data_IF_701680138787
#
_entry.id   IF_701680138787
#
_cell.length_a   1.000
_cell.length_b   1.000
_cell.length_c   1.000
_cell.angle_alpha   90.00
_cell.angle_beta   90.00
_cell.angle_gamma   90.00
#
_symmetry.space_group_name_H-M   'P 1'
#
loop_
_entity.id
_entity.type
_entity.pdbx_description
1 polymer ?
#
# COMPACT_ATOMS: atom_id res chain seq x y z
N UNK A 1 11.03 45.82 43.40
CA UNK A 1 11.23 46.96 43.39
C UNK A 1 10.98 47.57 44.67
N UNK A 2 11.57 48.30 45.42
CA UNK A 2 11.37 48.46 46.83
C UNK A 2 11.40 50.28 46.70
N UNK A 3 9.91 50.28 47.62
CA UNK A 3 9.75 51.48 47.69
C UNK A 3 9.66 51.42 49.43
N UNK A 4 9.60 52.93 50.04
CA UNK A 4 10.08 52.68 51.45
C UNK A 4 8.92 52.08 52.47
N UNK A 5 9.40 51.07 53.19
CA UNK A 5 8.75 49.90 53.63
C UNK A 5 7.70 48.96 53.15
N UNK A 6 8.13 48.97 51.53
CA UNK A 6 7.49 47.00 50.92
C UNK A 6 8.78 46.72 50.05
N UNK A 7 8.35 45.67 50.52
CA UNK A 7 9.64 44.11 49.49
C UNK A 7 8.39 43.60 48.58
N UNK A 8 8.66 43.88 47.17
CA UNK A 8 7.91 42.58 46.63
C UNK A 8 8.66 41.33 45.43
N UNK A 9 8.51 40.21 46.09
CA UNK A 9 8.60 38.79 45.67
C UNK A 9 7.69 38.60 44.21
N UNK A 10 8.38 37.71 43.10
CA UNK A 10 7.99 37.42 42.23
C UNK A 10 8.38 35.88 41.65
N UNK A 11 7.83 35.10 42.26
CA UNK A 11 7.72 33.57 41.89
C UNK A 11 7.13 32.77 40.42
N UNK A 12 8.25 32.75 39.27
CA UNK A 12 7.24 32.56 38.26
C UNK A 12 7.50 31.13 38.12
N UNK A 13 6.82 29.50 37.92
CA UNK A 13 7.10 28.17 37.17
C UNK A 13 6.33 28.28 36.62
N UNK A 14 7.12 27.16 35.09
CA UNK A 14 6.25 26.30 33.64
C UNK A 14 5.92 27.76 33.30
N UNK A 15 6.73 28.98 32.96
CA UNK A 15 6.51 30.14 31.90
C UNK A 15 6.07 29.46 30.33
N UNK A 16 7.20 28.25 29.96
CA UNK A 16 6.60 28.15 28.76
C UNK A 16 5.32 27.33 28.24
N UNK A 17 4.16 26.92 29.17
CA UNK A 17 2.67 27.06 29.23
C UNK A 17 2.05 28.33 28.74
N UNK A 18 2.65 29.31 28.71
CA UNK A 18 2.03 30.63 27.93
C UNK A 18 1.70 30.29 26.64
N UNK A 19 2.94 29.98 26.19
CA UNK A 19 3.34 29.71 24.82
C UNK A 19 2.56 28.31 24.01
N UNK A 20 1.92 27.66 24.67
CA UNK A 20 1.37 26.45 24.49
C UNK A 20 0.82 26.80 23.07
N UNK A 21 -0.48 28.02 23.45
CA UNK A 21 -1.43 28.17 22.33
C UNK A 21 -1.34 28.36 20.73
N UNK A 22 0.56 29.33 20.78
CA UNK A 22 1.23 30.11 20.23
C UNK A 22 1.92 29.38 19.21
N UNK A 23 2.60 27.67 20.19
CA UNK A 23 3.19 26.80 19.42
C UNK A 23 1.91 25.53 18.55
N UNK A 24 0.89 25.46 18.83
CA UNK A 24 -0.13 25.01 18.43
C UNK A 24 -0.55 25.61 16.88
N UNK A 25 -0.48 26.54 16.93
CA UNK A 25 -0.98 27.85 15.82
C UNK A 25 0.32 27.48 14.89
N UNK A 26 1.39 27.82 15.13
CA UNK A 26 2.19 27.73 14.28
C UNK A 26 2.14 26.29 14.04
N UNK A 27 1.79 25.11 14.43
CA UNK A 27 1.84 23.33 14.08
C UNK A 27 0.89 23.52 12.77
N UNK A 28 -0.34 23.95 12.75
CA UNK A 28 -1.26 24.47 11.94
C UNK A 28 -0.77 25.28 10.59
N UNK A 29 -0.05 25.93 10.94
CA UNK A 29 0.32 26.59 9.78
C UNK A 29 1.34 26.32 8.55
N UNK A 30 2.55 25.56 9.68
CA UNK A 30 3.12 24.39 9.27
C UNK A 30 2.49 23.24 8.22
N UNK A 31 1.36 22.35 8.34
CA UNK A 31 0.87 22.09 8.43
C UNK A 31 -0.29 21.95 7.06
N UNK A 32 -0.32 23.47 7.19
CA UNK A 32 -1.42 24.05 5.57
C UNK A 32 0.05 24.23 4.58
N UNK A 33 1.78 24.36 4.91
CA UNK A 33 2.18 25.13 4.18
C UNK A 33 2.40 24.06 3.17
N UNK A 34 2.74 23.03 4.70
CA UNK A 34 3.36 21.26 3.91
C UNK A 34 2.01 20.85 2.96
N UNK A 35 1.33 20.87 3.04
CA UNK A 35 -0.20 20.44 2.29
C UNK A 35 -0.19 21.04 0.98
N UNK A 36 -0.36 22.46 0.96
CA UNK A 36 0.03 22.95 -0.52
C UNK A 36 1.56 22.65 -1.18
N UNK A 37 2.65 22.48 -0.40
CA UNK A 37 4.06 22.03 -1.13
C UNK A 37 3.32 20.71 -1.87
N UNK A 38 2.53 19.69 -1.04
CA UNK A 38 2.27 18.37 -1.06
C UNK A 38 0.92 18.52 -2.86
N UNK A 39 0.12 19.60 -3.00
CA UNK A 39 -0.31 19.53 -3.39
C UNK A 39 -0.11 19.85 -5.19
N UNK A 40 1.11 21.00 -4.83
CA UNK A 40 1.68 22.04 -6.00
C UNK A 40 2.63 21.17 -6.63
N UNK A 41 3.34 20.16 -5.53
CA UNK A 41 4.96 19.60 -5.79
C UNK A 41 4.85 17.88 -6.04
N UNK A 42 3.65 17.20 -5.69
CA UNK A 42 3.04 16.17 -5.18
C UNK A 42 2.92 15.39 -6.93
N UNK A 43 3.47 13.92 -6.61
CA UNK A 43 3.59 13.30 -8.29
C UNK A 43 3.42 11.84 -7.25
N UNK A 44 2.27 11.23 -8.29
CA UNK A 44 1.73 9.87 -8.12
C UNK A 44 1.41 9.08 -9.55
N UNK A 45 2.43 7.95 -9.57
CA UNK A 45 1.95 7.31 -11.49
C UNK A 45 2.34 5.83 -10.82
N UNK A 46 0.38 5.03 -11.47
CA UNK A 46 0.97 3.60 -11.89
C UNK A 46 1.74 2.89 -12.70
N UNK A 47 2.65 2.18 -12.52
CA UNK A 47 3.69 1.34 -13.22
C UNK A 47 3.15 0.31 -13.25
N UNK A 48 3.04 -0.51 -14.33
CA UNK A 48 2.90 -1.85 -14.86
C UNK A 48 3.74 -2.48 -15.37
N UNK A 49 4.58 -3.50 -14.67
CA UNK A 49 6.04 -4.34 -14.73
C UNK A 49 5.61 -5.51 -15.16
N UNK A 50 6.08 -6.11 -16.21
CA UNK A 50 6.69 -7.53 -16.35
C UNK A 50 7.99 -7.90 -15.88
N UNK A 51 8.44 -9.29 -15.47
CA UNK A 51 9.73 -9.62 -15.24
C UNK A 51 10.69 -9.11 -16.18
N UNK A 52 11.89 -8.00 -16.27
CA UNK A 52 12.84 -8.10 -16.75
C UNK A 52 12.50 -6.53 -17.42
N UNK A 53 11.06 -6.28 -16.88
CA UNK A 53 10.86 -4.80 -17.35
C UNK A 53 11.53 -3.35 -16.44
N UNK A 54 12.10 -2.14 -17.31
CA UNK A 54 12.58 -1.45 -17.03
C UNK A 54 11.67 -0.25 -16.94
N UNK A 55 11.44 0.77 -16.26
CA UNK A 55 10.69 2.13 -16.32
C UNK A 55 11.22 3.29 -15.95
N UNK A 56 11.38 4.34 -16.63
CA UNK A 56 11.53 5.28 -16.22
C UNK A 56 10.31 6.13 -15.75
N UNK A 57 10.65 7.30 -14.74
CA UNK A 57 9.78 8.22 -14.09
C UNK A 57 10.08 9.51 -14.69
N UNK A 58 9.08 10.66 -14.84
CA UNK A 58 8.97 11.78 -15.02
C UNK A 58 9.92 12.41 -13.66
N UNK A 59 10.76 13.25 -14.19
CA UNK A 59 11.69 14.33 -13.21
C UNK A 59 12.63 13.41 -11.80
N UNK A 60 12.27 12.10 -12.37
CA UNK A 60 13.90 11.44 -12.19
C UNK A 60 14.79 11.23 -13.11
N UNK A 61 15.84 11.04 -12.65
CA UNK A 61 17.06 11.04 -13.56
C UNK A 61 17.58 8.96 -13.42
N UNK A 62 16.51 8.54 -12.96
CA UNK A 62 17.27 7.28 -12.34
C UNK A 62 15.94 6.18 -13.26
N UNK A 63 16.00 5.15 -13.40
CA UNK A 63 15.27 4.15 -13.90
C UNK A 63 14.96 2.98 -13.07
N UNK A 64 14.00 2.36 -13.08
CA UNK A 64 13.69 1.33 -12.08
C UNK A 64 13.27 -0.11 -12.88
N UNK A 65 13.33 -1.54 -12.58
CA UNK A 65 13.52 -2.50 -13.25
C UNK A 65 12.65 -3.37 -12.07
N UNK A 66 11.86 -4.28 -12.57
CA UNK A 66 10.91 -5.04 -11.72
C UNK A 66 12.56 -6.89 -12.20
N UNK A 67 13.13 -6.99 -11.34
CA UNK A 67 13.93 -7.88 -11.06
C UNK A 67 13.20 -9.57 -11.25
N UNK A 68 11.86 -9.76 -10.38
CA UNK A 68 11.51 -10.84 -9.86
C UNK A 68 10.05 -10.35 -9.13
N UNK A 69 8.60 -11.52 -9.84
CA UNK A 69 7.45 -11.26 -9.14
C UNK A 69 7.21 -12.23 -8.86
N UNK A 70 6.93 -12.64 -7.39
CA UNK A 70 6.16 -13.90 -6.86
C UNK A 70 5.12 -13.69 -5.87
N UNK A 71 4.49 -14.69 -5.58
CA UNK A 71 3.00 -14.89 -5.05
C UNK A 71 3.34 -15.74 -4.14
N UNK A 72 3.65 -15.43 -2.78
CA UNK A 72 3.52 -16.53 -1.59
C UNK A 72 1.79 -17.13 -1.40
N UNK A 73 1.60 -18.34 -0.81
CA UNK A 73 0.63 -18.73 -0.74
C UNK A 73 0.80 -19.00 1.04
N UNK A 74 -0.34 -19.48 1.03
CA UNK A 74 -0.59 -20.42 2.31
C UNK A 74 -0.94 -21.62 2.33
N UNK A 75 -0.62 -23.07 3.11
CA UNK A 75 -1.20 -24.02 2.76
C UNK A 75 -2.32 -24.41 2.18
N UNK A 76 -3.62 -23.70 2.26
CA UNK A 76 -4.46 -23.73 1.97
C UNK A 76 -4.96 -23.11 0.30
N UNK A 77 -3.72 -23.02 -0.05
CA UNK A 77 -3.73 -22.11 -1.68
C UNK A 77 -4.42 -20.68 -1.75
N UNK A 78 -4.48 -19.74 -0.89
CA UNK A 78 -5.13 -18.70 -0.63
C UNK A 78 -4.19 -17.85 -0.62
N UNK A 79 -3.69 -16.59 -1.32
CA UNK A 79 -2.89 -15.89 -1.31
C UNK A 79 -1.98 -15.13 -0.09
N UNK A 80 -1.04 -15.30 0.34
CA UNK A 80 -0.39 -14.68 2.17
C UNK A 80 0.32 -13.48 1.45
N UNK A 81 0.99 -13.39 0.39
CA UNK A 81 1.68 -12.13 0.28
C UNK A 81 2.19 -11.79 -1.07
N UNK A 82 2.41 -10.50 -1.63
CA UNK A 82 3.36 -10.36 -3.41
C UNK A 82 3.90 -9.80 -2.82
N UNK A 83 5.09 -10.23 -3.44
CA UNK A 83 6.72 -9.52 -3.08
C UNK A 83 7.25 -9.21 -4.73
N UNK A 84 8.05 -7.99 -4.63
CA UNK A 84 8.40 -7.29 -5.57
C UNK A 84 9.62 -7.17 -5.63
N UNK A 85 10.30 -7.91 -6.23
CA UNK A 85 12.00 -7.67 -6.28
C UNK A 85 12.30 -6.45 -7.37
N UNK A 86 12.47 -5.29 -6.65
CA UNK A 86 12.70 -4.04 -7.63
C UNK A 86 14.40 -3.73 -7.33
N UNK A 87 14.91 -3.19 -8.55
CA UNK A 87 15.83 -2.51 -8.28
C UNK A 87 16.11 -1.10 -8.97
N UNK A 88 16.36 0.34 -8.54
CA UNK A 88 16.93 1.31 -9.24
C UNK A 88 18.09 1.67 -9.87
N UNK A 89 17.88 1.94 -11.21
CA UNK A 89 19.25 1.73 -11.76
C UNK A 89 19.79 3.30 -12.34
N UNK A 90 21.22 3.78 -12.05
CA UNK A 90 21.40 5.46 -12.49
C UNK A 90 22.19 4.61 -13.41
N UNK A 91 22.41 5.32 -14.22
CA UNK A 91 23.34 5.43 -15.71
C UNK A 91 23.27 3.70 -16.16
N UNK A 92 22.15 3.11 -16.05
CA UNK A 92 21.95 1.49 -16.45
C UNK A 92 22.74 0.29 -15.57
N UNK A 93 23.53 1.23 -14.05
CA UNK A 93 24.09 0.27 -13.15
C UNK A 93 23.24 0.14 -11.85
N UNK A 94 23.26 -1.04 -11.46
CA UNK A 94 22.21 -1.55 -10.06
C UNK A 94 22.70 -0.15 -8.94
N UNK A 95 21.86 0.48 -8.11
CA UNK A 95 22.10 1.36 -7.09
C UNK A 95 21.59 0.21 -5.83
N UNK A 96 20.08 -0.04 -6.23
CA UNK A 96 19.87 -0.45 -4.78
C UNK A 96 18.86 -1.36 -5.20
N UNK A 97 18.54 -2.61 -4.48
CA UNK A 97 18.07 -3.59 -4.89
C UNK A 97 16.90 -4.12 -3.66
N UNK A 98 15.49 -4.31 -3.96
CA UNK A 98 14.73 -4.43 -2.73
C UNK A 98 13.44 -5.38 -2.65
N UNK A 99 13.42 -6.34 -2.10
CA UNK A 99 12.11 -6.77 -2.16
C UNK A 99 10.98 -5.87 -1.16
N UNK A 100 9.93 -5.61 -1.93
CA UNK A 100 9.00 -4.88 -1.68
C UNK A 100 7.07 -5.89 -1.51
N UNK A 101 6.69 -5.70 -0.65
CA UNK A 101 5.87 -5.86 -0.03
C UNK A 101 4.76 -4.97 0.42
N UNK A 102 3.53 -5.65 0.87
CA UNK A 102 2.55 -4.54 1.55
C UNK A 102 3.38 -3.84 2.66
N UNK A 103 2.99 -2.26 2.79
CA UNK A 103 3.39 -2.24 3.52
C UNK A 103 5.26 -1.38 3.84
N UNK A 104 5.63 -2.43 3.46
CA UNK A 104 7.63 -2.42 2.64
C UNK A 104 7.78 -1.76 1.84
N UNK A 105 7.31 -0.47 1.51
CA UNK A 105 7.86 -0.01 0.04
C UNK A 105 9.25 0.54 0.19
N UNK A 106 10.10 0.73 -1.20
CA UNK A 106 11.72 1.05 -1.64
C UNK A 106 11.43 2.33 -1.54
N UNK A 107 12.61 3.35 -1.05
CA UNK A 107 12.30 4.74 -0.83
C UNK A 107 14.06 5.39 -1.77
N UNK A 108 13.67 5.98 -2.16
CA UNK A 108 14.86 6.52 -3.03
C UNK A 108 14.49 7.81 -3.87
N UNK A 109 15.94 8.79 -3.52
CA UNK A 109 15.85 10.05 -4.00
C UNK A 109 14.54 10.84 -3.60
N UNK A 110 13.65 10.69 -2.56
CA UNK A 110 12.68 11.36 -2.26
C UNK A 110 11.53 10.70 -3.37
N UNK A 111 11.31 9.22 -3.70
CA UNK A 111 10.82 8.84 -4.19
C UNK A 111 10.40 7.73 -3.57
N UNK A 112 9.17 7.15 -3.90
CA UNK A 112 8.60 6.40 -2.59
C UNK A 112 7.94 5.03 -3.70
N UNK A 113 8.17 3.66 -3.11
CA UNK A 113 7.46 2.76 -4.45
C UNK A 113 6.55 1.76 -3.61
N UNK A 114 5.33 1.45 -3.94
CA UNK A 114 4.60 0.79 -3.13
C UNK A 114 4.03 0.08 -3.90
N UNK A 115 4.10 -1.46 -3.61
CA UNK A 115 3.09 -2.18 -4.30
C UNK A 115 1.68 -2.04 -3.90
N UNK A 116 1.32 -1.99 -5.76
CA UNK A 116 -0.35 -1.28 -5.41
C UNK A 116 -1.42 -2.43 -5.86
N UNK A 117 -0.98 -3.28 -6.71
CA UNK A 117 -1.74 -4.16 -7.45
C UNK A 117 -1.09 -5.85 -8.39
N UNK A 118 -1.39 -6.65 -8.85
CA UNK A 118 -0.90 -7.11 -9.38
C UNK A 118 -1.76 -8.22 -10.60
N UNK A 119 -1.55 -8.68 -11.58
CA UNK A 119 -2.37 -9.91 -12.20
C UNK A 119 -1.77 -10.43 -13.52
N UNK A 120 -2.76 -10.86 -14.34
CA UNK A 120 -2.20 -11.93 -15.21
C UNK A 120 -2.41 -11.13 -16.72
N UNK A 121 -1.38 -11.59 -17.15
CA UNK A 121 -1.24 -10.77 -18.91
C UNK A 121 -1.59 -12.09 -19.44
N UNK A 122 -2.74 -11.98 -19.99
CA UNK A 122 -3.63 -13.21 -20.88
C UNK A 122 -3.34 -12.63 -22.40
N UNK A 123 -2.87 -12.16 -22.75
CA UNK A 123 -2.09 -11.50 -24.05
C UNK A 123 -1.52 -12.79 -24.99
N UNK A 124 -0.66 -13.50 -24.26
CA UNK A 124 0.61 -14.40 -24.50
C UNK A 124 0.10 -15.75 -23.91
N UNK A 125 -1.04 -16.64 -23.44
CA UNK A 125 -1.18 -17.34 -22.58
C UNK A 125 -0.63 -18.45 -23.71
N UNK A 126 0.14 -19.20 -22.89
CA UNK A 126 -0.20 -20.88 -23.56
C UNK A 126 -0.71 -21.66 -22.67
N UNK A 127 -1.25 -23.42 -23.63
CA UNK A 127 -2.15 -24.01 -22.66
C UNK A 127 -1.68 -25.39 -23.14
N UNK A 128 -1.67 -26.21 -22.10
CA UNK A 128 -1.49 -27.43 -22.11
C UNK A 128 -2.54 -28.06 -22.58
N UNK A 129 -2.78 -29.22 -23.46
CA UNK A 129 -3.83 -29.83 -23.63
C UNK A 129 -3.51 -31.74 -23.83
N UNK A 130 -4.35 -32.03 -23.13
CA UNK A 130 -3.95 -33.54 -23.31
C UNK A 130 -5.21 -34.13 -24.37
N UNK A 131 -4.67 -34.77 -25.59
CA UNK A 131 -5.25 -35.46 -26.59
C UNK A 131 -5.65 -37.21 -26.32
N UNK A 132 -6.50 -37.59 -26.20
CA UNK A 132 -7.20 -39.25 -25.85
C UNK A 132 -7.61 -39.65 -26.61
N UNK A 133 -7.78 -40.89 -27.18
CA UNK A 133 -8.90 -41.70 -27.99
C UNK A 133 -9.80 -42.42 -26.90
N UNK A 134 -11.22 -42.24 -27.36
CA UNK A 134 -12.06 -43.23 -26.15
C UNK A 134 -12.08 -44.56 -26.58
N UNK A 135 -11.70 -44.79 -28.14
CA UNK A 135 -11.40 -46.66 -27.96
C UNK A 135 -10.38 -46.71 -28.20
N UNK A 136 -9.33 -46.01 -27.64
CA UNK A 136 -7.62 -46.61 -27.47
C UNK A 136 -7.04 -45.90 -26.01
N UNK A 137 -7.73 -46.30 -24.52
CA UNK A 137 -7.25 -45.85 -23.85
C UNK A 137 -5.70 -45.51 -22.99
N UNK A 138 -4.57 -46.19 -24.24
CA UNK A 138 -3.50 -46.21 -24.30
C UNK A 138 -2.85 -44.66 -25.09
N UNK A 139 -3.32 -44.29 -25.74
CA UNK A 139 -3.18 -42.99 -26.57
C UNK A 139 -3.38 -41.42 -26.06
N UNK A 140 -2.53 -41.11 -25.67
CA UNK A 140 -2.46 -39.68 -25.16
C UNK A 140 -1.26 -39.06 -25.43
N UNK A 141 -1.57 -37.78 -25.77
CA UNK A 141 -0.73 -36.99 -27.10
C UNK A 141 -0.80 -35.33 -26.09
N UNK A 142 0.23 -34.98 -25.58
CA UNK A 142 0.19 -33.89 -24.69
C UNK A 142 1.03 -33.13 -25.76
N UNK A 143 0.23 -31.83 -25.41
CA UNK A 143 0.39 -30.47 -27.02
C UNK A 143 0.65 -29.33 -25.92
N UNK A 144 1.44 -28.51 -25.65
CA UNK A 144 1.66 -27.25 -25.57
C UNK A 144 1.35 -25.92 -26.56
N UNK A 145 0.36 -25.60 -26.50
CA UNK A 145 0.33 -24.48 -27.60
C UNK A 145 -0.05 -22.65 -27.17
N UNK A 146 0.43 -21.89 -27.84
CA UNK A 146 -0.59 -20.27 -27.65
C UNK A 146 -1.65 -20.19 -28.07
N UNK A 147 -2.52 -19.12 -27.19
CA UNK A 147 -3.61 -19.00 -27.87
C UNK A 147 -3.60 -18.58 -29.26
N UNK A 148 -4.03 -18.82 -30.21
CA UNK A 148 -3.93 -18.74 -31.99
C UNK A 148 -3.06 -18.84 -32.79
N UNK A 149 -2.29 -20.09 -32.17
CA UNK A 149 -1.52 -21.07 -32.98
C UNK A 149 -2.02 -22.52 -33.31
N UNK A 150 -2.02 -22.85 -34.16
CA UNK A 150 -2.29 -23.83 -34.99
C UNK A 150 -1.20 -25.14 -34.85
N UNK A 151 -1.04 -26.16 -34.13
CA UNK A 151 -0.41 -27.19 -33.92
C UNK A 151 -1.26 -28.59 -34.59
N UNK A 152 0.20 -29.32 -34.93
CA UNK A 152 -0.47 -31.05 -36.43
C UNK A 152 0.01 -31.75 -35.30
N UNK A 153 -1.28 -32.49 -35.10
CA UNK A 153 -1.59 -34.26 -34.23
C UNK A 153 -0.65 -34.96 -35.38
N UNK A 154 0.41 -35.37 -34.85
CA UNK A 154 1.38 -36.52 -35.81
C UNK A 154 0.69 -37.47 -35.46
N UNK A 155 0.46 -38.34 -36.46
CA UNK A 155 -0.81 -39.39 -36.43
C UNK A 155 -1.72 -39.34 -37.58
N UNK A 156 -2.99 -38.23 -37.16
CA UNK A 156 -4.19 -37.83 -37.70
C UNK A 156 -4.31 -37.09 -38.64
N UNK A 157 -3.38 -36.20 -39.19
CA UNK A 157 -3.63 -35.19 -40.54
C UNK A 157 -4.77 -34.03 -39.89
N UNK A 158 -4.64 -34.29 -38.39
CA UNK A 158 -5.69 -32.87 -37.58
C UNK A 158 -4.71 -31.93 -37.09
N UNK A 159 -5.12 -30.51 -37.65
CA UNK A 159 -4.68 -29.50 -36.92
C UNK A 159 -4.98 -28.69 -35.86
N UNK A 160 -5.00 -28.91 -34.72
CA UNK A 160 -5.48 -27.94 -33.63
C UNK A 160 -5.09 -26.89 -33.43
N UNK A 161 -6.43 -25.98 -32.60
CA UNK A 161 -6.04 -24.17 -32.61
C UNK A 161 -6.87 -24.14 -31.81
N UNK A 162 -5.96 -23.26 -30.84
CA UNK A 162 -7.01 -22.81 -29.42
C UNK A 162 -7.28 -21.36 -29.75
N UNK A 163 -8.58 -21.03 -30.09
CA UNK A 163 -9.29 -19.70 -30.40
C UNK A 163 -9.47 -18.43 -29.24
N UNK A 164 -9.81 -19.15 -28.13
CA UNK A 164 -10.12 -18.22 -27.03
C UNK A 164 -9.55 -19.23 -25.52
N UNK A 165 -9.01 -18.43 -24.64
CA UNK A 165 -9.02 -18.60 -23.36
C UNK A 165 -9.82 -17.44 -22.46
N UNK A 166 -10.63 -18.20 -21.65
CA UNK A 166 -11.19 -17.58 -20.90
C UNK A 166 -10.59 -18.44 -18.78
N UNK A 167 -9.65 -17.13 -18.49
CA UNK A 167 -9.29 -17.44 -17.47
C UNK A 167 -10.71 -17.70 -15.70
N UNK A 168 -11.87 -17.18 -15.98
CA UNK A 168 -13.09 -17.27 -15.27
C UNK A 168 -14.49 -17.69 -16.07
N UNK A 169 -14.71 -18.46 -16.41
CA UNK A 169 -15.93 -18.94 -17.62
C UNK A 169 -16.72 -19.05 -16.85
N UNK A 170 -17.54 -17.68 -17.41
CA UNK A 170 -19.10 -18.29 -17.07
C UNK A 170 -19.92 -17.83 -18.12
N UNK A 171 -21.48 -18.13 -18.19
CA UNK A 171 -22.60 -17.87 -19.32
C UNK A 171 -23.38 -17.03 -18.60
N UNK A 172 -22.95 -15.82 -19.10
CA UNK A 172 -24.09 -14.01 -18.23
C UNK A 172 -26.01 -14.53 -19.18
N UNK A 173 -26.64 -14.02 -18.44
CA UNK A 173 -27.88 -13.80 -18.64
C UNK A 173 -28.60 -13.86 -19.56
N UNK A 174 -27.43 -13.29 -20.76
CA UNK A 174 -27.90 -13.26 -22.10
C UNK A 174 -27.02 -14.50 -22.87
N UNK A 175 -27.10 -15.13 -22.31
CA UNK A 175 -26.19 -16.48 -23.31
C UNK A 175 -25.05 -15.97 -24.05
N UNK A 176 -24.04 -15.30 -23.27
CA UNK A 176 -22.90 -15.19 -23.77
C UNK A 176 -21.62 -15.64 -23.02
N UNK A 177 -20.88 -16.17 -23.41
CA UNK A 177 -19.41 -16.67 -22.98
C UNK A 177 -19.01 -15.23 -22.61
N UNK A 178 -18.62 -14.91 -21.05
CA UNK A 178 -17.67 -14.17 -20.64
C UNK A 178 -16.70 -14.66 -19.53
N UNK A 179 -15.97 -13.90 -19.20
CA UNK A 179 -15.00 -14.19 -18.06
C UNK A 179 -15.43 -13.53 -16.78
N UNK A 180 -15.79 -13.74 -16.02
CA UNK A 180 -16.40 -13.13 -14.04
C UNK A 180 -15.27 -12.52 -13.64
N UNK A 181 -14.18 -13.00 -13.62
CA UNK A 181 -13.07 -12.06 -13.51
C UNK A 181 -11.75 -12.43 -14.10
N UNK A 182 -10.61 -11.57 -13.80
CA UNK A 182 -9.30 -11.56 -14.28
C UNK A 182 -8.54 -13.08 -13.57
N UNK A 183 -9.10 -13.38 -12.59
CA UNK A 183 -8.43 -14.87 -12.10
C UNK A 183 -8.66 -15.76 -12.54
N UNK A 184 -8.33 -17.01 -12.71
CA UNK A 184 -8.22 -18.66 -13.36
C UNK A 184 -9.01 -19.29 -12.32
N UNK A 185 -10.11 -18.33 -12.01
CA UNK A 185 -11.04 -19.41 -11.01
C UNK A 185 -11.48 -20.63 -11.39
N UNK A 186 -11.91 -20.19 -13.08
CA UNK A 186 -12.89 -21.22 -13.66
C UNK A 186 -12.02 -21.45 -15.09
N UNK A 187 -11.10 -22.31 -15.05
CA UNK A 187 -10.50 -21.49 -16.89
C UNK A 187 -10.48 -22.42 -17.74
N UNK A 188 -11.23 -21.86 -18.79
CA UNK A 188 -11.61 -22.64 -20.42
C UNK A 188 -10.96 -22.07 -21.43
N UNK A 189 -11.08 -23.67 -22.45
CA UNK A 189 -10.30 -22.66 -23.75
C UNK A 189 -11.31 -23.15 -24.62
N UNK A 190 -11.60 -22.17 -26.01
CA UNK A 190 -12.47 -22.53 -27.11
C UNK A 190 -11.29 -23.47 -27.89
N UNK A 191 -11.54 -24.70 -28.29
CA UNK A 191 -10.57 -25.35 -29.25
C UNK A 191 -11.48 -25.47 -30.67
N UNK A 192 -10.26 -25.71 -31.69
CA UNK A 192 -10.76 -25.78 -33.14
C UNK A 192 -9.90 -26.96 -33.52
N UNK A 193 -10.57 -27.67 -33.99
CA UNK A 193 -9.61 -28.81 -34.48
C UNK A 193 -10.40 -28.81 -36.23
N UNK A 194 -9.04 -28.93 -37.20
CA UNK A 194 -9.31 -29.32 -38.36
C UNK A 194 -8.79 -30.56 -39.49
N UNK A 195 -9.09 -31.21 -39.94
CA UNK A 195 -8.33 -31.68 -41.20
C UNK A 195 -8.29 -31.20 -42.72
N UNK A 196 -7.21 -31.10 -42.65
CA UNK A 196 -7.53 -29.40 -44.19
C UNK A 196 -7.75 -28.54 -43.63
N UNK A 197 -8.40 -28.11 -44.42
CA UNK A 197 -9.36 -26.59 -44.29
C UNK A 197 -10.65 -26.52 -43.83
N UNK A 198 -10.70 -28.09 -43.62
CA UNK A 198 -12.48 -28.68 -43.45
C UNK A 198 -12.33 -28.64 -41.92
N UNK A 199 -13.61 -27.78 -40.76
CA UNK A 199 -13.16 -28.13 -39.44
C UNK A 199 -14.12 -29.57 -39.12
N UNK A 200 -13.52 -29.98 -38.22
CA UNK A 200 -14.26 -31.53 -37.72
C UNK A 200 -14.48 -31.63 -35.87
N UNK A 201 -14.43 -30.68 -35.75
CA UNK A 201 -14.31 -30.70 -34.31
C UNK A 201 -14.37 -29.16 -33.25
N UNK A 202 -15.36 -28.75 -32.64
CA UNK A 202 -14.48 -27.38 -31.92
C UNK A 202 -15.47 -26.94 -30.46
N UNK A 203 -15.35 -26.77 -29.70
CA UNK A 203 -16.22 -26.64 -28.47
C UNK A 203 -15.25 -25.74 -27.53
N UNK A 204 -15.63 -25.44 -26.10
CA UNK A 204 -15.04 -25.71 -24.82
C UNK A 204 -14.75 -26.81 -23.94
N UNK A 205 -13.60 -26.46 -23.32
CA UNK A 205 -12.73 -27.52 -23.05
C UNK A 205 -12.30 -26.62 -21.33
N UNK A 206 -12.88 -27.58 -20.02
CA UNK A 206 -12.64 -27.00 -18.94
C UNK A 206 -11.62 -27.59 -18.27
N UNK A 207 -10.88 -26.84 -17.60
CA UNK A 207 -9.65 -27.58 -16.51
C UNK A 207 -10.10 -28.15 -15.34
N UNK A 208 -10.95 -27.08 -14.58
CA UNK A 208 -11.68 -27.73 -13.35
C UNK A 208 -12.49 -28.51 -13.23
N UNK A 209 -13.18 -28.65 -14.89
CA UNK A 209 -14.28 -29.50 -14.73
C UNK A 209 -14.52 -30.23 -16.49
N UNK A 210 -13.20 -31.16 -16.47
CA UNK A 210 -13.38 -31.91 -17.87
C UNK A 210 -14.65 -32.58 -18.19
N UNK A 211 -15.09 -33.18 -17.36
CA UNK A 211 -16.28 -33.73 -17.92
C UNK A 211 -17.59 -32.90 -18.60
N UNK A 212 -17.47 -31.60 -18.19
CA UNK A 212 -18.45 -30.81 -18.72
C UNK A 212 -17.56 -30.48 -19.70
N UNK A 213 -16.53 -30.83 -20.45
CA UNK A 213 -16.28 -30.53 -21.91
C UNK A 213 -17.87 -30.69 -23.01
N UNK A 214 -18.03 -29.47 -23.79
CA UNK A 214 -19.16 -29.57 -24.81
C UNK A 214 -18.59 -29.00 -26.11
N UNK A 215 -18.08 -30.25 -26.50
CA UNK A 215 -17.52 -29.93 -27.98
C UNK A 215 -18.54 -30.60 -29.12
N UNK A 216 -18.92 -29.94 -29.73
CA UNK A 216 -19.05 -30.29 -30.81
C UNK A 216 -18.71 -31.00 -32.32
N UNK A 217 -19.16 -31.98 -32.60
CA UNK A 217 -18.44 -32.70 -33.56
C UNK A 217 -19.39 -32.91 -34.68
N UNK A 218 -18.62 -32.38 -35.81
CA UNK A 218 -19.15 -32.35 -37.12
C UNK A 218 -19.28 -33.73 -37.77
N UNK A 219 -18.05 -34.24 -37.72
CA UNK A 219 -18.09 -35.93 -37.96
C UNK A 219 -18.21 -36.73 -36.48
N UNK A 220 -18.01 -38.08 -36.72
CA UNK A 220 -17.33 -38.68 -36.27
C UNK A 220 -15.91 -38.98 -35.44
N UNK A 221 -15.48 -38.57 -34.11
CA UNK A 221 -14.34 -38.80 -34.06
C UNK A 221 -13.76 -39.31 -33.12
N UNK A 222 -13.35 -39.99 -32.32
CA UNK A 222 -12.94 -40.63 -31.31
C UNK A 222 -12.07 -39.81 -30.46
N UNK A 223 -12.03 -39.05 -30.69
CA UNK A 223 -10.84 -37.53 -29.89
C UNK A 223 -11.46 -37.06 -28.77
N UNK A 224 -10.79 -37.11 -27.81
CA UNK A 224 -11.51 -36.20 -26.57
C UNK A 224 -10.39 -35.48 -26.19
N UNK A 225 -10.06 -33.94 -25.54
CA UNK A 225 -9.44 -32.86 -25.18
C UNK A 225 -9.90 -32.18 -23.86
N UNK A 226 -8.59 -32.40 -23.26
CA UNK A 226 -8.41 -32.44 -21.91
C UNK A 226 -7.66 -30.92 -21.50
N UNK A 227 -8.10 -29.50 -21.04
CA UNK A 227 -7.24 -28.72 -20.77
C UNK A 227 -6.56 -28.67 -19.34
N UNK A 228 -5.50 -29.42 -19.38
CA UNK A 228 -4.91 -29.82 -18.16
C UNK A 228 -3.86 -28.11 -17.51
N UNK A 229 -3.50 -27.76 -17.92
CA UNK A 229 -2.81 -26.22 -17.35
C UNK A 229 -2.60 -25.01 -18.47
N UNK A 230 -2.13 -23.43 -17.92
CA UNK A 230 -1.69 -22.59 -18.85
C UNK A 230 -0.67 -22.00 -18.27
N UNK A 231 -0.21 -21.00 -19.18
CA UNK A 231 0.94 -20.42 -18.56
C UNK A 231 0.43 -19.00 -18.37
N UNK A 232 0.26 -18.33 -18.45
CA UNK A 232 0.35 -16.77 -18.57
C UNK A 232 1.35 -16.12 -17.79
N UNK A 233 1.84 -14.66 -18.54
CA UNK A 233 2.80 -13.94 -17.46
C UNK A 233 1.85 -13.28 -16.82
N UNK A 234 2.60 -12.70 -15.79
CA UNK A 234 2.17 -12.09 -14.52
C UNK A 234 2.61 -10.69 -14.62
N UNK A 235 1.83 -9.34 -14.46
CA UNK A 235 2.70 -8.53 -14.10
C UNK A 235 2.19 -7.95 -12.55
N UNK A 236 3.01 -6.62 -12.34
CA UNK A 236 2.98 -6.23 -11.43
C UNK A 236 2.54 -4.68 -11.38
N UNK A 237 1.76 -4.12 -10.15
CA UNK A 237 1.49 -2.66 -10.59
C UNK A 237 2.28 -1.50 -9.39
N UNK A 238 3.02 -0.79 -9.46
CA UNK A 238 3.91 0.07 -8.70
C UNK A 238 3.55 1.13 -8.78
N UNK A 239 3.06 1.83 -7.42
CA UNK A 239 2.95 2.84 -7.41
C UNK A 239 4.27 3.47 -7.01
N UNK A 240 4.52 4.77 -8.33
CA UNK A 240 5.56 5.47 -7.48
C UNK A 240 4.93 7.02 -7.06
N UNK A 241 5.47 7.10 -5.82
CA UNK A 241 4.70 8.42 -5.67
C UNK A 241 6.38 9.45 -5.03
N UNK A 242 6.05 10.93 -5.18
CA UNK A 242 6.95 11.50 -4.36
C UNK A 242 5.98 12.80 -3.96
N UNK A 243 6.47 12.96 -2.49
CA UNK A 243 5.63 13.81 -1.79
C UNK A 243 6.56 15.10 -0.90
N UNK A 244 6.85 16.50 -1.52
CA UNK A 244 7.77 17.33 -1.16
C UNK A 244 7.84 17.65 0.10
N UNK A 245 6.05 18.20 0.52
CA UNK A 245 5.35 18.48 1.48
C UNK A 245 5.16 17.71 2.65
N UNK A 246 5.34 16.51 2.76
CA UNK A 246 4.93 15.38 4.15
C UNK A 246 6.32 15.23 5.18
N UNK A 247 6.95 15.98 4.74
CA UNK A 247 7.78 16.17 6.01
C UNK A 247 7.44 17.55 6.80
N UNK A 248 7.01 18.39 6.08
CA UNK A 248 6.82 19.53 6.76
C UNK A 248 5.48 19.22 7.74
N UNK A 249 4.37 18.45 6.82
CA UNK A 249 3.27 17.70 7.39
C UNK A 249 3.57 17.10 9.02
N UNK A 250 4.62 16.59 8.68
CA UNK A 250 5.11 15.65 10.14
C UNK A 250 5.36 16.46 10.85
N UNK A 251 6.61 17.61 10.58
CA UNK A 251 7.03 18.71 11.93
C UNK A 251 5.79 19.34 12.34
N UNK A 252 5.38 19.79 11.55
CA UNK A 252 3.82 20.77 12.07
C UNK A 252 3.13 20.11 12.78
N UNK A 253 2.69 18.66 12.87
CA UNK A 253 2.46 17.61 13.36
C UNK A 253 2.84 17.56 15.29
N UNK A 254 4.36 17.14 15.05
CA UNK A 254 4.99 17.57 16.09
C UNK A 254 4.92 18.57 16.98
N UNK A 255 4.89 19.75 16.18
CA UNK A 255 4.88 21.39 17.08
C UNK A 255 3.17 20.97 17.28
N UNK A 256 2.67 20.53 16.62
CA UNK A 256 0.68 20.89 17.51
C UNK A 256 0.62 19.78 18.83
N UNK A 257 1.47 18.45 18.62
CA UNK A 257 1.55 17.89 19.88
C UNK A 257 2.12 18.62 20.85
N UNK A 258 3.85 18.99 20.55
CA UNK A 258 4.28 19.65 21.58
C UNK A 258 3.24 20.76 22.41
N UNK A 259 2.95 21.65 21.87
CA UNK A 259 2.20 22.97 21.69
C UNK A 259 0.86 22.73 22.88
N UNK A 260 0.48 21.42 22.60
CA UNK A 260 -0.78 20.31 23.14
C UNK A 260 -0.03 20.50 24.89
N UNK A 261 0.63 19.59 24.35
CA UNK A 261 1.44 19.00 25.25
C UNK A 261 1.99 20.68 26.74
N UNK A 262 2.57 21.59 26.04
CA UNK A 262 2.69 22.67 26.98
C UNK A 262 1.44 23.20 27.03
N UNK A 263 0.11 23.49 26.54
CA UNK A 263 -0.89 24.08 27.29
C UNK A 263 -1.48 23.84 28.43
N UNK A 264 -1.69 22.01 28.14
CA UNK A 264 -2.48 21.31 29.47
C UNK A 264 -1.42 20.76 30.26
N UNK A 265 -0.25 20.10 30.15
CA UNK A 265 0.57 19.61 31.49
C UNK A 265 1.61 20.64 32.57
N UNK A 266 2.16 21.67 31.33
CA UNK A 266 2.83 23.04 31.97
C UNK A 266 2.16 23.89 31.91
N UNK A 267 0.80 24.04 33.19
CA UNK A 267 0.08 25.58 32.92
C UNK A 267 1.30 26.09 34.18
N UNK A 268 1.16 27.50 33.24
CA UNK A 268 2.22 28.95 34.39
C UNK A 268 1.65 28.91 35.04
N UNK A 269 2.16 29.15 36.80
CA UNK A 269 1.92 29.42 38.40
C UNK A 269 2.97 30.64 38.29
N UNK A 270 2.33 31.73 39.23
CA UNK A 270 2.78 33.16 39.86
C UNK A 270 2.47 32.73 40.85
N UNK A 271 3.61 33.65 41.58
CA UNK A 271 3.06 33.57 43.35
C UNK A 271 3.80 34.94 43.29
N UNK A 272 2.80 36.01 43.67
CA UNK A 272 3.42 37.22 44.50
C UNK A 272 3.45 37.65 45.88
N UNK A 273 3.97 37.83 46.53
CA UNK A 273 4.40 38.17 47.57
C UNK A 273 4.88 39.43 48.58
N UNK A 274 4.22 40.25 48.47
CA UNK A 274 4.65 41.89 49.25
C UNK A 274 4.66 41.34 51.13
N UNK A 275 5.77 42.18 51.20
CA UNK A 275 6.21 42.49 52.61
C UNK A 275 6.11 43.65 53.01
N UNK A 276 5.52 44.15 54.09
CA UNK A 276 5.73 45.19 54.30
C UNK A 276 6.15 45.51 56.02
N UNK A 277 6.61 45.99 56.35
CA UNK A 277 7.53 46.50 57.47
C UNK A 277 6.82 47.35 58.02
N UNK A 278 6.14 47.10 59.41
CA UNK A 278 5.37 48.28 60.18
C UNK A 278 5.72 47.96 61.63
N UNK A 279 6.24 49.08 62.38
CA UNK A 279 6.45 48.58 63.57
C UNK A 279 6.87 47.67 64.22
N UNK A 280 7.95 47.50 63.92
CA UNK A 280 9.27 46.17 64.49
C UNK A 280 8.29 44.62 63.90
N UNK A 281 7.29 44.53 63.37
CA UNK A 281 6.83 43.32 62.38
C UNK A 281 6.92 43.51 61.12
N UNK A 282 7.35 42.62 60.20
CA UNK A 282 6.87 41.79 58.84
C UNK A 282 5.75 41.63 58.57
N UNK A 283 4.65 42.13 58.09
CA UNK A 283 3.58 41.68 57.88
C UNK A 283 3.66 41.13 56.32
N UNK A 284 3.35 39.91 55.74
CA UNK A 284 3.62 39.16 54.61
C UNK A 284 1.83 38.57 53.83
N UNK A 285 1.91 39.75 52.90
CA UNK A 285 0.53 39.27 51.99
C UNK A 285 1.03 38.53 50.25
N UNK A 286 0.98 37.51 50.73
CA UNK A 286 0.82 36.63 49.22
C UNK A 286 -0.59 36.50 48.64
N UNK A 287 -0.24 35.78 47.36
CA UNK A 287 -1.25 35.71 46.33
C UNK A 287 -0.80 34.66 45.21
N UNK A 288 -1.50 33.85 44.84
CA UNK A 288 -1.09 32.98 43.72
C UNK A 288 -2.22 33.16 42.45
N UNK A 289 -1.42 32.97 40.83
CA UNK A 289 -2.07 33.04 39.86
C UNK A 289 -1.80 31.92 39.08
N UNK A 290 -3.09 31.30 38.54
CA UNK A 290 -2.60 30.19 37.64
C UNK A 290 -4.01 29.71 36.97
N UNK A 291 -3.61 29.56 35.09
CA UNK A 291 -4.41 30.02 34.50
C UNK A 291 -5.08 28.76 34.04
N UNK A 292 -4.75 27.28 34.72
CA UNK A 292 -5.16 25.77 34.62
C UNK A 292 -4.84 25.47 36.01
N UNK A 293 -5.39 24.40 36.33
CA UNK A 293 -5.01 23.72 37.71
C UNK A 293 -5.17 24.31 38.88
N UNK A 294 -5.84 25.27 39.08
CA UNK A 294 -5.92 26.51 40.11
C UNK A 294 -5.82 25.74 41.67
N UNK A 295 -6.67 24.22 42.18
CA UNK A 295 -6.35 23.62 42.98
C UNK A 295 -5.03 23.03 43.57
N UNK A 296 -4.28 22.75 42.54
CA UNK A 296 -2.93 22.09 42.28
C UNK A 296 -2.18 23.51 42.82
N UNK A 297 -2.33 24.46 42.05
CA UNK A 297 -1.84 25.99 42.35
C UNK A 297 -1.84 26.13 43.97
N UNK A 298 -3.42 25.91 44.84
CA UNK A 298 -4.06 25.95 45.93
C UNK A 298 -3.07 25.02 46.79
N UNK A 299 -3.13 23.84 47.07
CA UNK A 299 -2.22 23.29 47.56
C UNK A 299 -0.80 23.34 48.15
N UNK A 300 -0.52 23.67 46.81
CA UNK A 300 1.56 24.26 46.60
C UNK A 300 1.82 25.23 47.56
N UNK A 301 0.62 26.20 47.10
CA UNK A 301 0.61 27.56 47.63
C UNK A 301 0.33 27.65 49.45
N UNK A 302 -0.87 26.59 49.92
CA UNK A 302 -0.71 26.18 51.28
C UNK A 302 0.02 25.54 52.11
N UNK A 303 0.94 24.72 51.56
CA UNK A 303 2.49 24.33 51.98
C UNK A 303 3.37 25.10 52.06
N UNK A 304 3.56 26.11 51.36
CA UNK A 304 4.46 27.31 51.08
C UNK A 304 4.08 28.07 52.62
N UNK A 305 2.84 28.37 52.30
CA UNK A 305 2.41 29.57 53.35
C UNK A 305 2.45 29.09 54.64
N UNK A 306 3.02 27.51 54.82
CA UNK A 306 2.73 26.67 56.10
C UNK A 306 3.82 26.81 56.55
N UNK A 307 4.58 26.48 55.61
CA UNK A 307 6.53 26.40 55.74
C UNK A 307 6.43 27.86 56.21
N UNK A 308 5.86 29.03 55.67
CA UNK A 308 6.93 30.31 56.06
C UNK A 308 6.36 30.65 57.38
N UNK A 309 5.14 30.23 58.23
CA UNK A 309 4.68 30.49 59.19
C UNK A 309 5.82 29.55 60.47
N UNK A 310 5.69 28.58 59.88
CA UNK A 310 7.24 27.77 61.02
C UNK A 310 7.94 28.01 61.08
N UNK A 311 8.89 28.75 60.10
CA UNK A 311 9.90 29.40 60.38
C UNK A 311 10.22 31.16 60.98
N UNK A 312 9.31 31.48 62.03
CA UNK A 312 9.05 32.42 63.11
C UNK A 312 9.35 31.86 64.24
#
# INVERSE_FOLDING_TARGET
MRRENKTFLLARKRILGWFGADVVHIGILIILAGGIISGAGGFRKNLTFSEGDIRGLPKADFKVRLDKFETEYYPNGSVKDWKSTLTVLEKEEPILSKVIEVNHPLSYKGFVFYQSSYGWNWTNTSVEIWVRKRKDPSFLRKTEMKVGQRVNLEGENIHISVLHFIPDFIINDRNEVTSRSLQPNNPAAFIEGCKGDEKIISGWIFSKFPDFARIHSEKETDLSFELKNFKAGQFSVIQAAKDPGVNFIWIGCGFLMLGLALAFYWPSREIKVILEESQGKTEVIAGGIASKSREALQSEFEEIMTSLRRLR
#
